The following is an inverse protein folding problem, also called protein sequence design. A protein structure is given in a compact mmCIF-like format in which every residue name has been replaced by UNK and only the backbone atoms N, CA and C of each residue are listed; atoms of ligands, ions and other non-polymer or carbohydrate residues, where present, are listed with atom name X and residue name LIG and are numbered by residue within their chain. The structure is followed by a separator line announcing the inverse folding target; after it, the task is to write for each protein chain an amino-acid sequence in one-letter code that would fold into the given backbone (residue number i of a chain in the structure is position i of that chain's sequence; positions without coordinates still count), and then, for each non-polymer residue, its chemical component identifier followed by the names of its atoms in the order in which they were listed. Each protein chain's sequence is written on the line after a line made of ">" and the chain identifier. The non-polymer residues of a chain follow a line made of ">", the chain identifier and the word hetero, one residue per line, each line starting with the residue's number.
data_IF_785513496452
#
_entry.id   IF_785513496452
#
_cell.length_a   1.000
_cell.length_b   1.000
_cell.length_c   1.000
_cell.angle_alpha   90.00
_cell.angle_beta   90.00
_cell.angle_gamma   90.00
#
_symmetry.space_group_name_H-M   'P 1'
#
loop_
_entity.id
_entity.type
_entity.pdbx_description
1 polymer ?
#
# COMPACT_ATOMS: atom_id res chain seq x y z
N UNK A 1 41.70 -2.97 -8.74
CA UNK A 1 40.64 -3.95 -9.52
C UNK A 1 39.63 -2.92 -10.08
N UNK A 2 39.23 -2.74 -11.19
CA UNK A 2 38.76 -1.84 -11.77
C UNK A 2 37.21 -2.81 -11.75
N UNK A 3 36.00 -2.58 -11.41
CA UNK A 3 34.61 -3.07 -10.84
C UNK A 3 34.54 -2.90 -12.61
N UNK A 4 33.36 -4.69 -12.80
CA UNK A 4 33.21 -4.27 -13.62
C UNK A 4 32.16 -3.88 -14.47
N UNK A 5 31.72 -2.87 -16.00
CA UNK A 5 30.87 -1.92 -16.21
C UNK A 5 29.07 -2.51 -15.41
N UNK A 6 29.09 -3.84 -15.75
CA UNK A 6 28.01 -4.33 -15.34
C UNK A 6 27.38 -4.11 -13.54
N UNK A 7 28.38 -4.24 -12.63
CA UNK A 7 28.51 -4.06 -11.14
C UNK A 7 28.20 -2.68 -11.10
N UNK A 8 28.57 -1.90 -11.97
CA UNK A 8 28.50 -0.60 -11.36
C UNK A 8 26.82 0.10 -11.54
N UNK A 9 27.01 -0.70 -13.03
CA UNK A 9 25.09 -0.48 -13.38
C UNK A 9 24.18 -0.62 -12.27
N UNK A 10 24.24 -1.75 -11.95
CA UNK A 10 23.66 -2.45 -10.88
C UNK A 10 23.08 -1.98 -9.43
N UNK A 11 24.26 -1.62 -9.15
CA UNK A 11 25.13 -0.71 -7.84
C UNK A 11 24.01 0.58 -7.90
N UNK A 12 24.30 1.48 -9.26
CA UNK A 12 23.81 2.69 -9.60
C UNK A 12 22.05 2.87 -9.70
N UNK A 13 21.49 0.75 -10.10
CA UNK A 13 20.34 0.85 -10.13
C UNK A 13 19.73 0.70 -8.86
N UNK A 14 20.35 0.13 -8.03
CA UNK A 14 19.81 -0.50 -6.66
C UNK A 14 19.70 1.21 -5.89
N UNK A 15 20.71 1.75 -5.78
CA UNK A 15 20.45 3.19 -5.49
C UNK A 15 19.18 4.20 -5.88
N UNK A 16 18.69 3.68 -6.66
CA UNK A 16 17.91 4.60 -7.46
C UNK A 16 16.41 4.05 -6.72
N UNK A 17 16.22 2.51 -6.91
CA UNK A 17 15.36 1.91 -6.19
C UNK A 17 15.06 2.43 -4.41
N UNK A 18 16.39 2.66 -4.45
CA UNK A 18 16.14 3.05 -2.95
C UNK A 18 15.69 4.55 -2.79
N UNK A 19 16.64 5.52 -3.68
CA UNK A 19 15.34 6.94 -3.70
C UNK A 19 14.24 7.30 -3.68
N UNK A 20 13.43 6.11 -5.09
CA UNK A 20 12.02 5.86 -4.76
C UNK A 20 11.60 5.30 -3.77
N UNK A 21 11.88 4.45 -2.83
CA UNK A 21 11.57 4.12 -1.52
C UNK A 21 11.52 5.30 -0.51
N UNK A 22 12.40 5.95 -0.64
CA UNK A 22 12.79 6.92 0.68
C UNK A 22 11.75 8.64 0.07
N UNK A 23 11.44 8.07 -1.35
CA UNK A 23 10.28 8.96 -1.35
C UNK A 23 8.69 8.60 -1.30
N UNK A 24 8.53 7.63 -1.70
CA UNK A 24 7.35 6.97 -0.89
C UNK A 24 7.45 6.49 0.76
N UNK A 25 8.38 6.92 1.13
CA UNK A 25 8.52 6.89 2.65
C UNK A 25 7.73 8.18 3.13
N UNK A 26 8.59 9.33 2.60
CA UNK A 26 8.55 10.68 3.11
C UNK A 26 6.76 11.35 2.38
N UNK A 27 6.49 11.31 1.60
CA UNK A 27 5.45 11.93 0.62
C UNK A 27 4.10 10.85 0.81
N UNK A 28 4.53 9.81 1.01
CA UNK A 28 2.97 8.62 0.68
C UNK A 28 2.49 8.39 2.17
N UNK A 29 3.69 8.53 3.02
CA UNK A 29 3.20 7.56 4.42
C UNK A 29 3.59 8.82 5.42
N UNK A 30 3.87 10.26 4.80
CA UNK A 30 3.69 11.76 5.37
C UNK A 30 4.55 11.29 6.94
N UNK A 31 5.92 11.08 6.86
CA UNK A 31 6.76 10.81 7.83
C UNK A 31 7.43 12.27 7.72
N UNK A 32 6.70 12.82 8.16
CA UNK A 32 7.71 14.50 9.01
C UNK A 32 7.88 14.46 10.15
N UNK A 33 8.79 14.58 10.48
CA UNK A 33 9.34 14.30 11.66
C UNK A 33 9.58 15.08 12.14
N UNK A 34 8.99 16.59 13.31
CA UNK A 34 9.48 17.24 13.94
C UNK A 34 8.97 17.13 15.47
N UNK A 35 8.21 16.02 15.94
CA UNK A 35 7.84 15.95 16.96
C UNK A 35 8.10 14.78 17.80
N UNK A 36 9.15 13.10 17.33
CA UNK A 36 9.30 12.42 18.51
C UNK A 36 10.53 12.63 18.99
N UNK A 37 10.11 13.12 20.16
CA UNK A 37 11.46 13.55 21.30
C UNK A 37 11.73 12.40 21.99
N UNK A 38 11.58 10.96 21.88
CA UNK A 38 12.32 9.62 22.49
C UNK A 38 12.21 8.56 21.57
N UNK A 39 13.79 8.25 21.70
CA UNK A 39 13.98 7.53 21.07
C UNK A 39 13.68 6.02 20.58
N UNK A 40 12.81 5.83 21.76
CA UNK A 40 11.74 4.39 21.39
C UNK A 40 10.65 4.69 20.51
N UNK A 41 10.22 5.47 21.08
CA UNK A 41 8.89 6.10 19.71
C UNK A 41 9.20 6.58 18.19
N UNK A 42 10.77 6.80 17.70
CA UNK A 42 11.05 6.59 16.94
C UNK A 42 11.50 5.89 16.26
N UNK A 43 11.99 4.42 16.94
CA UNK A 43 12.52 3.17 16.59
C UNK A 43 11.15 2.47 16.26
N UNK A 44 9.81 2.82 16.99
CA UNK A 44 8.55 2.24 16.68
C UNK A 44 7.67 2.81 15.59
N UNK A 45 8.01 3.68 15.16
CA UNK A 45 7.66 4.77 13.96
C UNK A 45 8.39 4.29 12.83
N UNK A 46 9.45 4.18 12.69
CA UNK A 46 10.23 3.57 11.87
C UNK A 46 10.22 2.64 11.48
N UNK A 47 9.90 1.51 12.38
CA UNK A 47 9.25 0.00 11.93
C UNK A 47 7.84 -0.13 11.27
N UNK A 48 7.23 0.50 11.80
CA UNK A 48 5.29 0.46 11.49
C UNK A 48 5.64 1.60 9.76
N UNK A 49 6.33 2.14 9.83
CA UNK A 49 6.94 2.43 8.41
C UNK A 49 7.30 1.60 7.47
N UNK A 50 8.52 0.90 7.59
CA UNK A 50 9.00 -0.12 6.98
C UNK A 50 7.81 -1.33 7.07
N UNK A 51 7.17 -1.75 7.59
CA UNK A 51 5.74 -2.85 6.96
C UNK A 51 4.62 -2.28 6.03
N UNK A 52 4.72 -0.71 6.29
CA UNK A 52 3.70 -0.02 5.21
C UNK A 52 4.72 0.03 3.58
N UNK A 53 6.22 0.09 3.90
CA UNK A 53 6.83 0.31 2.70
C UNK A 53 6.75 -1.14 2.00
N UNK A 54 6.90 -2.42 2.99
CA UNK A 54 6.52 -3.78 2.60
C UNK A 54 5.45 -3.86 1.41
N UNK A 55 4.10 -3.30 2.35
CA UNK A 55 2.89 -3.83 1.95
C UNK A 55 2.61 -2.48 0.05
N UNK A 56 3.24 -1.49 0.81
CA UNK A 56 3.46 -0.83 -0.94
C UNK A 56 3.94 -1.44 -1.90
N UNK A 57 4.97 -1.77 -1.78
CA UNK A 57 5.65 -2.24 -2.76
C UNK A 57 4.72 -3.62 -2.98
N UNK A 58 4.44 -4.65 -2.23
CA UNK A 58 3.63 -5.82 -2.75
C UNK A 58 2.52 -5.38 -3.68
N UNK A 59 1.82 -4.36 -3.37
CA UNK A 59 0.91 -3.81 -4.30
C UNK A 59 1.15 -3.59 -5.20
N UNK A 60 2.04 -2.31 -5.21
CA UNK A 60 3.21 -1.88 -6.58
C UNK A 60 3.13 -3.29 -7.49
N UNK A 61 3.99 -4.33 -6.72
CA UNK A 61 4.13 -5.82 -7.90
C UNK A 61 2.99 -6.51 -8.35
N UNK A 62 1.38 -6.37 -7.45
CA UNK A 62 0.30 -6.54 -7.65
C UNK A 62 0.10 -6.18 -9.31
N UNK A 63 -0.37 -4.59 -9.19
CA UNK A 63 -0.90 -3.57 -10.24
C UNK A 63 0.15 -3.88 -11.35
N UNK A 64 1.61 -3.77 -11.57
CA UNK A 64 2.45 -4.14 -12.05
C UNK A 64 2.04 -5.64 -13.50
N UNK A 65 2.06 -7.07 -12.07
CA UNK A 65 1.47 -8.14 -12.68
C UNK A 65 0.08 -7.69 -13.43
N UNK A 66 -0.65 -6.89 -13.13
CA UNK A 66 -2.33 -7.19 -13.84
C UNK A 66 -1.94 -6.44 -14.94
N UNK A 67 -0.66 -5.63 -14.92
CA UNK A 67 -0.58 -4.48 -16.65
C UNK A 67 -1.80 -3.25 -16.35
N UNK A 68 -1.80 -2.51 -14.88
CA UNK A 68 -3.27 -1.72 -14.85
C UNK A 68 -2.49 -0.33 -13.86
N UNK A 69 -1.29 -0.40 -13.22
CA UNK A 69 -0.26 0.69 -13.02
C UNK A 69 -0.13 1.82 -13.68
N UNK A 70 -0.47 1.92 -15.17
CA UNK A 70 -0.35 3.11 -16.11
C UNK A 70 -1.57 3.54 -15.49
N UNK A 71 -2.53 3.13 -15.04
CA UNK A 71 -4.29 3.87 -14.90
C UNK A 71 -4.48 4.43 -13.39
N UNK A 72 -3.66 3.16 -12.56
CA UNK A 72 -4.12 3.44 -11.17
C UNK A 72 -2.73 3.08 -10.45
N UNK A 73 -2.71 4.42 -9.40
CA UNK A 73 -1.36 4.12 -8.85
C UNK A 73 -1.82 3.49 -7.40
N UNK A 74 -0.88 3.13 -6.57
CA UNK A 74 -0.87 1.91 -5.59
C UNK A 74 -1.47 3.35 -4.44
N UNK A 75 -1.80 4.51 -4.54
CA UNK A 75 -2.36 5.70 -3.77
C UNK A 75 -3.75 4.93 -4.20
N UNK A 76 -4.12 5.37 -5.50
CA UNK A 76 -5.60 4.96 -5.29
C UNK A 76 -6.03 3.99 -5.61
N UNK A 77 -5.69 3.20 -5.52
CA UNK A 77 -6.05 1.68 -5.11
C UNK A 77 -6.17 1.44 -3.57
N UNK A 78 -5.56 1.88 -2.87
CA UNK A 78 -5.86 2.00 -1.29
C UNK A 78 -7.04 2.80 -0.96
N UNK A 79 -7.01 4.13 -2.14
CA UNK A 79 -8.15 4.51 -1.96
C UNK A 79 -9.94 4.23 -2.35
N UNK A 80 -9.57 3.29 -3.35
CA UNK A 80 -10.65 2.90 -4.06
C UNK A 80 -10.82 1.20 -2.83
N UNK A 81 -10.12 0.49 -2.78
CA UNK A 81 -10.38 -0.45 -1.65
C UNK A 81 -10.78 -0.12 -0.09
N UNK A 82 -10.55 1.20 0.20
CA UNK A 82 -10.83 1.80 1.70
C UNK A 82 -12.61 2.31 1.83
N UNK A 83 -12.98 2.14 0.77
CA UNK A 83 -14.53 1.70 0.97
C UNK A 83 -15.06 0.44 0.57
N UNK A 84 -14.35 -0.18 0.78
CA UNK A 84 -15.32 -1.66 1.21
C UNK A 84 -14.78 -2.09 2.93
N UNK A 85 -15.90 -1.78 3.41
CA UNK A 85 -15.83 -2.08 5.43
C UNK A 85 -17.48 -1.63 5.37
N UNK A 86 -17.97 -2.40 6.16
CA UNK A 86 -18.79 -2.98 7.39
C UNK A 86 -19.18 -1.12 8.16
N UNK A 87 -20.74 -0.95 7.86
CA UNK A 87 -21.35 -0.58 8.78
C UNK A 87 -22.51 -0.76 9.44
N UNK A 88 -22.76 0.00 10.44
CA UNK A 88 -23.40 -0.28 11.17
C UNK A 88 -25.13 0.34 11.18
N UNK A 89 -26.10 -0.15 10.96
CA UNK A 89 -27.38 0.61 10.27
C UNK A 89 -28.11 0.24 11.34
N UNK A 90 -28.28 0.41 12.90
CA UNK A 90 -29.66 0.09 13.88
C UNK A 90 -28.76 -0.74 14.33
N UNK A 91 -29.39 -2.10 14.78
CA UNK A 91 -28.82 -3.73 15.32
C UNK A 91 -28.69 -4.50 14.55
N UNK A 92 -27.83 -4.26 13.28
CA UNK A 92 -27.53 -4.89 12.36
C UNK A 92 -26.21 -4.02 11.53
N UNK A 93 -24.82 -5.10 11.59
CA UNK A 93 -23.63 -4.93 10.79
C UNK A 93 -23.70 -4.78 9.54
N UNK A 94 -23.62 -4.52 8.50
CA UNK A 94 -23.92 -4.57 7.08
C UNK A 94 -23.09 -3.92 6.25
N UNK A 95 -22.58 -4.77 5.35
CA UNK A 95 -21.44 -4.52 4.20
C UNK A 95 -21.60 -2.87 3.93
N UNK A 96 -21.13 -1.86 3.48
CA UNK A 96 -21.19 -0.70 3.08
C UNK A 96 -21.54 -1.26 1.57
N UNK A 97 -22.38 0.02 0.91
CA UNK A 97 -22.66 -0.61 -0.77
C UNK A 97 -21.11 -0.25 -1.61
N UNK A 98 -20.42 -1.42 -2.26
CA UNK A 98 -19.39 -1.59 -3.31
C UNK A 98 -19.34 -0.47 -4.37
N UNK A 99 -19.15 0.77 -5.04
CA UNK A 99 -19.17 1.14 -5.82
C UNK A 99 -18.39 0.12 -7.24
N UNK A 100 -19.01 0.46 -8.30
CA UNK A 100 -19.15 0.12 -9.28
C UNK A 100 -17.31 -0.18 -9.50
N UNK A 101 -17.02 0.62 -9.90
CA UNK A 101 -15.83 0.98 -9.83
C UNK A 101 -14.67 -0.03 -8.60
N UNK A 102 -14.87 0.00 -7.84
CA UNK A 102 -14.29 -0.42 -6.92
C UNK A 102 -14.54 -2.12 -6.81
N UNK A 103 -15.48 -2.53 -7.57
CA UNK A 103 -15.97 -4.30 -7.68
C UNK A 103 -15.20 -3.97 -8.95
N UNK A 104 -14.80 -3.78 -9.73
CA UNK A 104 -14.01 -3.99 -11.46
C UNK A 104 -12.74 -4.00 -10.57
N UNK A 105 -12.61 -3.12 -9.83
CA UNK A 105 -10.98 -3.07 -9.47
C UNK A 105 -10.40 -4.20 -8.38
N UNK A 106 -11.43 -4.84 -7.66
CA UNK A 106 -11.23 -6.01 -6.85
C UNK A 106 -11.11 -7.21 -7.75
N UNK A 107 -11.96 -7.18 -8.66
CA UNK A 107 -11.94 -8.41 -9.21
C UNK A 107 -10.56 -8.62 -10.27
N UNK A 108 -10.17 -7.34 -10.81
CA UNK A 108 -9.09 -7.32 -11.32
C UNK A 108 -7.59 -7.89 -10.60
N UNK A 109 -7.65 -7.04 -9.50
CA UNK A 109 -6.68 -7.40 -8.52
C UNK A 109 -7.18 -9.08 -7.68
N UNK A 110 -8.21 -10.18 -8.58
CA UNK A 110 -8.27 -10.99 -8.31
C UNK A 110 -8.33 -11.37 -6.34
N UNK A 111 -9.18 -10.29 -5.56
CA UNK A 111 -9.97 -9.78 -4.72
C UNK A 111 -11.25 -10.44 -4.23
N UNK A 112 -11.44 -11.33 -3.51
CA UNK A 112 -12.35 -11.65 -2.87
C UNK A 112 -13.35 -10.65 -2.41
N UNK A 113 -14.17 -9.55 -2.34
CA UNK A 113 -14.70 -8.99 -1.46
C UNK A 113 -15.60 -9.56 -0.75
N UNK A 114 -16.29 -10.82 -1.28
CA UNK A 114 -16.83 -11.88 -0.49
C UNK A 114 -16.05 -12.66 0.63
N UNK A 115 -14.96 -11.99 0.83
CA UNK A 115 -13.87 -12.85 2.33
C UNK A 115 -14.59 -11.90 3.42
N UNK A 116 -15.43 -10.61 3.55
CA UNK A 116 -15.76 -9.81 4.50
C UNK A 116 -17.35 -10.46 4.94
N UNK A 117 -17.22 -11.11 6.47
CA UNK A 117 -18.53 -11.41 6.38
C UNK A 117 -20.12 -10.99 6.62
N UNK A 118 -20.89 -11.34 5.05
CA UNK A 118 -21.86 -10.54 4.60
C UNK A 118 -23.17 -10.62 5.30
N UNK A 119 -22.59 -11.66 6.57
CA UNK A 119 -24.09 -11.31 8.05
C UNK A 119 -22.86 -11.19 9.39
N UNK A 120 -22.87 -10.17 9.81
CA UNK A 120 -21.98 -10.28 11.67
C UNK A 120 -22.98 -11.33 12.04
N UNK A 121 -22.72 -11.93 13.51
CA UNK A 121 -23.62 -12.58 14.04
C UNK A 121 -24.32 -11.37 15.34
N UNK A 122 -25.37 -11.31 15.26
CA UNK A 122 -26.17 -10.66 16.37
C UNK A 122 -25.44 -10.97 17.60
#
# INVERSE_FOLDING_TARGET
>A
VRDKPQAIFELYKSRNDVEEAFDVFKNLLHVDTPYLRDDDTLRGYVFASFISLIAYYRILKLLKNKKINNRISVKDALLQLSKIYLTDVGDRTIMAEIPKKVRELAGILELKPELFPQKVPS
#
